data_IF_163075740791
#
_entry.id   IF_163075740791
#
_cell.length_a   1.000
_cell.length_b   1.000
_cell.length_c   1.000
_cell.angle_alpha   90.00
_cell.angle_beta   90.00
_cell.angle_gamma   90.00
#
_symmetry.space_group_name_H-M   'P 1'
#
loop_
_entity.id
_entity.type
_entity.pdbx_description
1 polymer ?
2 non-polymer ?
3 water ?
#
# COMPACT_ATOMS: atom_id res chain seq x y z
N UNK A 1 11.03 -14.08 7.49
CA UNK A 1 11.83 -13.26 6.51
C UNK A 1 10.86 -12.38 5.71
N UNK A 2 11.35 -11.23 5.21
CA UNK A 2 10.69 -10.39 4.16
C UNK A 2 10.18 -11.27 3.02
N UNK A 3 10.85 -12.38 2.77
CA UNK A 3 10.45 -13.36 1.73
C UNK A 3 9.03 -13.87 1.87
N UNK A 4 8.49 -13.90 3.07
CA UNK A 4 7.11 -14.35 3.29
C UNK A 4 6.08 -13.39 2.67
N UNK A 5 6.47 -12.16 2.43
CA UNK A 5 5.59 -11.16 1.78
C UNK A 5 5.51 -11.36 0.28
N UNK A 6 6.44 -12.06 -0.30
CA UNK A 6 6.56 -12.13 -1.77
C UNK A 6 5.38 -12.91 -2.35
N UNK A 7 4.93 -12.49 -3.49
CA UNK A 7 3.92 -13.18 -4.26
C UNK A 7 2.76 -12.30 -4.63
N UNK A 8 1.63 -12.92 -4.95
CA UNK A 8 0.44 -12.26 -5.51
C UNK A 8 -0.70 -12.41 -4.50
N UNK A 9 -1.26 -11.29 -4.14
CA UNK A 9 -2.22 -11.14 -3.04
C UNK A 9 -3.47 -10.44 -3.57
N UNK A 10 -4.63 -10.97 -3.24
CA UNK A 10 -5.90 -10.42 -3.71
C UNK A 10 -6.70 -9.88 -2.53
N UNK A 11 -7.27 -8.72 -2.69
CA UNK A 11 -8.05 -8.10 -1.61
C UNK A 11 -9.27 -8.96 -1.34
N UNK A 12 -9.46 -9.30 -0.07
CA UNK A 12 -10.62 -10.07 0.50
C UNK A 12 -11.44 -9.29 1.55
N UNK A 13 -10.93 -8.19 2.15
CA UNK A 13 -11.66 -7.45 3.19
C UNK A 13 -11.14 -6.02 3.25
N UNK A 14 -12.01 -5.05 3.52
CA UNK A 14 -11.60 -3.65 3.59
C UNK A 14 -12.47 -3.00 4.64
N UNK A 15 -11.85 -2.19 5.46
CA UNK A 15 -12.51 -1.37 6.50
C UNK A 15 -11.98 0.07 6.45
N UNK A 16 -12.88 1.02 6.29
CA UNK A 16 -12.60 2.46 6.42
C UNK A 16 -11.74 3.03 5.29
N UNK A 17 -11.72 2.42 4.14
CA UNK A 17 -10.90 2.98 3.03
C UNK A 17 -11.45 4.33 2.60
N UNK A 18 -12.77 4.49 2.60
CA UNK A 18 -13.35 5.79 2.21
C UNK A 18 -12.82 6.91 3.15
N UNK A 19 -12.75 6.65 4.43
CA UNK A 19 -12.25 7.63 5.39
C UNK A 19 -10.79 7.99 5.09
N UNK A 20 -9.99 6.99 4.82
CA UNK A 20 -8.60 7.20 4.47
C UNK A 20 -8.54 8.03 3.20
N UNK A 21 -9.24 7.67 2.15
CA UNK A 21 -9.18 8.45 0.90
C UNK A 21 -9.67 9.88 1.12
N UNK A 22 -10.74 10.10 1.86
CA UNK A 22 -11.22 11.48 2.14
C UNK A 22 -10.12 12.26 2.84
N UNK A 23 -9.38 11.63 3.73
CA UNK A 23 -8.37 12.31 4.53
C UNK A 23 -7.28 12.86 3.60
N UNK A 24 -7.07 12.27 2.42
CA UNK A 24 -6.08 12.71 1.45
C UNK A 24 -6.69 13.65 0.41
N UNK A 25 -7.99 13.93 0.51
CA UNK A 25 -8.66 14.84 -0.43
C UNK A 25 -9.02 14.22 -1.76
N UNK A 26 -9.15 12.89 -1.78
CA UNK A 26 -9.59 12.18 -3.00
C UNK A 26 -11.05 12.50 -3.26
N UNK A 27 -11.36 12.87 -4.49
CA UNK A 27 -12.71 13.29 -4.89
C UNK A 27 -13.74 12.13 -4.80
N UNK A 28 -15.00 12.49 -4.66
CA UNK A 28 -16.06 11.50 -4.36
C UNK A 28 -16.17 10.51 -5.50
N UNK A 29 -15.99 10.90 -6.75
CA UNK A 29 -16.19 9.93 -7.88
C UNK A 29 -15.07 8.87 -7.85
N UNK A 30 -13.85 9.30 -7.52
CA UNK A 30 -12.73 8.34 -7.42
C UNK A 30 -12.96 7.43 -6.21
N UNK A 31 -13.44 7.99 -5.09
CA UNK A 31 -13.71 7.18 -3.88
C UNK A 31 -14.80 6.16 -4.20
N UNK A 32 -15.71 6.45 -4.94
CA UNK A 32 -16.79 5.52 -5.30
C UNK A 32 -16.23 4.33 -6.10
N UNK A 33 -15.42 4.58 -7.12
CA UNK A 33 -14.78 3.50 -7.92
C UNK A 33 -13.85 2.68 -7.04
N UNK A 34 -13.04 3.36 -6.24
CA UNK A 34 -12.08 2.62 -5.39
C UNK A 34 -12.73 1.80 -4.28
N UNK A 35 -13.92 2.14 -3.84
CA UNK A 35 -14.67 1.41 -2.81
C UNK A 35 -15.11 0.05 -3.35
N UNK A 36 -15.15 -0.10 -4.67
CA UNK A 36 -15.62 -1.38 -5.23
C UNK A 36 -14.51 -2.22 -5.86
N UNK A 37 -13.31 -1.67 -6.08
CA UNK A 37 -12.23 -2.44 -6.72
C UNK A 37 -11.74 -3.48 -5.71
N UNK A 38 -11.16 -4.53 -6.25
CA UNK A 38 -10.50 -5.57 -5.43
C UNK A 38 -9.12 -5.80 -6.01
N UNK A 39 -8.19 -4.90 -5.72
CA UNK A 39 -6.88 -4.89 -6.34
C UNK A 39 -6.11 -6.15 -5.98
N UNK A 40 -5.13 -6.41 -6.83
CA UNK A 40 -4.07 -7.42 -6.66
C UNK A 40 -2.78 -6.69 -6.26
N UNK A 41 -2.09 -7.10 -5.18
CA UNK A 41 -0.77 -6.59 -4.78
C UNK A 41 0.21 -7.65 -5.18
N UNK A 42 1.26 -7.28 -5.93
CA UNK A 42 2.33 -8.24 -6.26
C UNK A 42 3.63 -7.71 -5.65
N UNK A 43 4.34 -8.53 -4.88
CA UNK A 43 5.59 -8.15 -4.25
C UNK A 43 6.66 -9.11 -4.75
N UNK A 44 7.71 -8.54 -5.30
CA UNK A 44 8.80 -9.29 -5.91
C UNK A 44 10.14 -8.73 -5.38
N UNK A 45 11.19 -9.55 -5.38
CA UNK A 45 12.54 -9.10 -5.03
C UNK A 45 13.55 -9.54 -6.06
N UNK A 46 14.57 -8.71 -6.20
CA UNK A 46 15.79 -9.02 -6.96
C UNK A 46 16.91 -8.48 -6.10
N UNK A 47 17.56 -9.40 -5.40
CA UNK A 47 18.61 -9.01 -4.45
C UNK A 47 17.97 -8.14 -3.39
N UNK A 48 18.52 -6.95 -3.15
CA UNK A 48 17.86 -6.15 -2.10
C UNK A 48 16.90 -5.11 -2.71
N UNK A 49 16.56 -5.24 -3.99
CA UNK A 49 15.50 -4.35 -4.57
C UNK A 49 14.15 -5.04 -4.54
N UNK A 50 13.19 -4.40 -3.87
CA UNK A 50 11.80 -4.90 -3.87
C UNK A 50 11.04 -4.11 -4.93
N UNK A 51 10.05 -4.77 -5.51
CA UNK A 51 9.08 -4.11 -6.39
C UNK A 51 7.71 -4.47 -5.86
N UNK A 52 6.87 -3.46 -5.70
CA UNK A 52 5.50 -3.63 -5.23
C UNK A 52 4.58 -3.03 -6.28
N UNK A 53 3.75 -3.90 -6.85
CA UNK A 53 2.77 -3.49 -7.83
C UNK A 53 1.40 -3.60 -7.26
N UNK A 54 0.50 -2.70 -7.65
CA UNK A 54 -0.93 -2.94 -7.38
C UNK A 54 -1.63 -2.80 -8.73
N UNK A 55 -2.51 -3.73 -8.98
CA UNK A 55 -3.27 -3.84 -10.23
C UNK A 55 -4.74 -3.92 -9.97
N UNK A 56 -5.53 -3.15 -10.69
CA UNK A 56 -6.99 -3.20 -10.60
C UNK A 56 -7.58 -2.73 -11.93
N UNK A 57 -8.91 -2.76 -11.95
CA UNK A 57 -9.66 -2.24 -13.12
C UNK A 57 -9.65 -0.72 -13.20
N UNK A 58 -9.23 -0.04 -12.14
CA UNK A 58 -9.22 1.41 -12.09
C UNK A 58 -7.81 1.93 -12.36
N UNK A 59 -6.85 1.33 -11.68
CA UNK A 59 -5.50 1.84 -11.71
C UNK A 59 -4.51 0.75 -11.42
N UNK A 60 -3.33 1.10 -11.90
CA UNK A 60 -2.07 0.36 -11.72
C UNK A 60 -1.09 1.29 -11.01
N UNK A 61 -0.31 0.72 -10.10
CA UNK A 61 0.85 1.41 -9.55
C UNK A 61 2.00 0.44 -9.54
N UNK A 62 3.17 1.01 -9.46
CA UNK A 62 4.33 0.20 -9.21
C UNK A 62 5.40 1.08 -8.60
N UNK A 63 6.10 0.58 -7.57
CA UNK A 63 7.28 1.20 -7.01
C UNK A 63 8.38 0.19 -6.87
N UNK A 64 9.63 0.59 -7.00
CA UNK A 64 10.77 -0.25 -6.64
C UNK A 64 11.61 0.54 -5.65
N UNK A 65 12.24 -0.13 -4.73
CA UNK A 65 12.99 0.49 -3.64
C UNK A 65 13.94 -0.49 -3.05
N UNK A 66 14.95 0.10 -2.42
CA UNK A 66 15.88 -0.65 -1.58
C UNK A 66 15.38 -0.45 -0.14
N UNK A 67 15.26 -1.50 0.64
CA UNK A 67 14.79 -1.35 2.04
C UNK A 67 15.70 -0.38 2.80
N UNK A 68 15.13 0.58 3.52
CA UNK A 68 15.82 1.52 4.38
C UNK A 68 16.49 2.62 3.65
N UNK A 69 16.24 2.79 2.33
CA UNK A 69 16.81 3.87 1.51
C UNK A 69 15.69 4.71 0.93
N UNK A 70 15.73 6.01 1.18
CA UNK A 70 14.68 6.96 0.74
C UNK A 70 14.59 6.94 -0.78
N UNK A 71 13.36 7.14 -1.30
CA UNK A 71 13.07 7.29 -2.73
C UNK A 71 12.00 8.36 -2.91
N UNK A 72 12.04 8.95 -4.09
CA UNK A 72 10.92 9.84 -4.49
C UNK A 72 9.84 8.97 -5.16
N UNK A 73 8.59 9.26 -4.85
CA UNK A 73 7.43 8.46 -5.31
C UNK A 73 6.51 9.54 -5.89
N UNK A 74 6.00 9.36 -7.12
CA UNK A 74 4.76 10.06 -7.51
C UNK A 74 3.65 9.06 -7.23
N UNK A 75 2.79 9.43 -6.31
CA UNK A 75 1.63 8.60 -5.92
C UNK A 75 0.63 8.60 -7.08
N UNK A 76 -0.38 7.77 -6.94
CA UNK A 76 -1.45 7.60 -7.93
C UNK A 76 -2.21 8.93 -8.10
N UNK A 77 -2.36 9.70 -7.00
CA UNK A 77 -3.13 10.98 -6.97
C UNK A 77 -2.20 12.18 -7.14
N UNK A 78 -0.97 11.92 -7.60
CA UNK A 78 0.01 12.97 -8.02
C UNK A 78 0.47 13.77 -6.79
N UNK A 79 0.59 13.11 -5.64
CA UNK A 79 1.36 13.67 -4.52
C UNK A 79 2.85 13.42 -4.87
N UNK A 80 3.67 14.48 -4.82
CA UNK A 80 5.12 14.28 -4.97
C UNK A 80 5.64 14.15 -3.54
N UNK A 81 6.08 12.92 -3.21
CA UNK A 81 6.37 12.51 -1.80
C UNK A 81 7.79 11.92 -1.72
N UNK A 82 8.37 12.01 -0.57
CA UNK A 82 9.61 11.34 -0.07
C UNK A 82 9.20 10.08 0.69
N UNK A 83 9.69 8.93 0.25
CA UNK A 83 9.22 7.67 0.84
C UNK A 83 10.38 6.82 1.36
N UNK A 84 10.09 5.93 2.27
CA UNK A 84 11.03 4.89 2.73
C UNK A 84 10.20 3.67 3.07
N UNK A 85 10.75 2.48 2.80
CA UNK A 85 10.14 1.22 3.24
C UNK A 85 11.18 0.51 4.05
N UNK A 86 10.73 -0.09 5.14
CA UNK A 86 11.63 -0.80 6.07
C UNK A 86 10.92 -1.99 6.67
N UNK A 87 11.68 -2.95 7.18
CA UNK A 87 11.10 -3.97 8.09
C UNK A 87 11.25 -3.51 9.54
N UNK A 88 10.15 -3.56 10.28
CA UNK A 88 10.04 -3.09 11.65
C UNK A 88 9.17 -4.07 12.38
N UNK A 89 9.72 -4.86 13.30
CA UNK A 89 8.92 -5.84 14.02
C UNK A 89 8.33 -6.83 13.10
N UNK A 90 9.02 -7.13 12.03
CA UNK A 90 8.51 -8.10 11.07
C UNK A 90 7.43 -7.56 10.12
N UNK A 91 7.15 -6.29 10.22
CA UNK A 91 6.17 -5.63 9.34
C UNK A 91 6.86 -4.80 8.30
N UNK A 92 6.27 -4.72 7.13
CA UNK A 92 6.84 -3.96 6.02
C UNK A 92 6.24 -2.54 6.09
N UNK A 93 6.98 -1.53 6.56
CA UNK A 93 6.46 -0.19 6.86
C UNK A 93 6.86 0.74 5.73
N UNK A 94 5.88 1.30 5.04
CA UNK A 94 6.06 2.26 3.93
C UNK A 94 5.60 3.62 4.41
N UNK A 95 6.52 4.57 4.63
CA UNK A 95 6.21 5.94 5.10
C UNK A 95 6.39 6.88 3.95
N UNK A 96 5.37 7.71 3.70
CA UNK A 96 5.36 8.78 2.72
C UNK A 96 5.30 10.13 3.45
N UNK A 97 6.13 11.07 3.01
CA UNK A 97 6.20 12.50 3.59
C UNK A 97 6.07 13.45 2.45
N UNK A 98 5.17 14.39 2.69
CA UNK A 98 5.06 15.54 1.77
C UNK A 98 4.38 16.69 2.50
N UNK A 99 4.95 17.88 2.33
CA UNK A 99 4.38 19.11 2.97
C UNK A 99 4.16 18.97 4.46
N UNK A 100 5.08 18.31 5.14
CA UNK A 100 5.00 18.09 6.58
C UNK A 100 3.92 17.07 6.92
N UNK A 101 3.17 16.55 5.91
CA UNK A 101 2.22 15.47 6.15
C UNK A 101 2.95 14.12 6.10
N UNK A 102 2.30 13.13 6.69
CA UNK A 102 2.84 11.76 6.65
C UNK A 102 1.66 10.81 6.46
N UNK A 103 1.91 9.72 5.78
CA UNK A 103 1.02 8.54 5.84
C UNK A 103 1.86 7.27 5.92
N UNK A 104 1.38 6.31 6.66
CA UNK A 104 2.05 5.00 6.74
C UNK A 104 1.16 3.93 6.14
N UNK A 105 1.80 3.03 5.43
CA UNK A 105 1.19 1.83 4.86
C UNK A 105 1.96 0.67 5.50
N UNK A 106 1.34 -0.02 6.43
CA UNK A 106 2.04 -1.07 7.20
C UNK A 106 1.47 -2.42 6.82
N UNK A 107 2.33 -3.35 6.37
CA UNK A 107 1.90 -4.70 5.96
C UNK A 107 2.45 -5.73 6.93
N UNK A 108 1.64 -6.67 7.28
CA UNK A 108 2.07 -7.78 8.15
C UNK A 108 1.29 -9.02 7.75
N UNK A 109 1.83 -10.12 8.21
CA UNK A 109 1.29 -11.42 7.89
C UNK A 109 0.73 -12.01 9.18
N UNK A 110 -0.53 -12.39 9.13
CA UNK A 110 -1.24 -13.03 10.27
C UNK A 110 -2.05 -14.20 9.73
N UNK A 111 -1.72 -15.41 10.19
CA UNK A 111 -2.46 -16.64 9.78
C UNK A 111 -2.44 -16.75 8.25
N UNK A 112 -1.33 -16.41 7.59
CA UNK A 112 -1.21 -16.57 6.14
C UNK A 112 -1.84 -15.47 5.31
N UNK A 113 -2.50 -14.51 5.96
CA UNK A 113 -3.13 -13.39 5.27
C UNK A 113 -2.23 -12.19 5.38
N UNK A 114 -2.33 -11.27 4.43
CA UNK A 114 -1.55 -10.02 4.51
C UNK A 114 -2.51 -8.91 4.90
N UNK A 115 -2.19 -8.25 6.00
CA UNK A 115 -2.99 -7.16 6.55
C UNK A 115 -2.27 -5.86 6.32
N UNK A 116 -2.89 -4.94 5.60
CA UNK A 116 -2.40 -3.60 5.28
C UNK A 116 -3.17 -2.61 6.14
N UNK A 117 -2.44 -1.85 6.95
CA UNK A 117 -3.03 -0.77 7.74
C UNK A 117 -2.53 0.53 7.18
N UNK A 118 -3.47 1.37 6.72
CA UNK A 118 -3.18 2.69 6.11
C UNK A 118 -3.60 3.80 7.07
N UNK A 119 -2.64 4.62 7.53
CA UNK A 119 -2.93 5.67 8.53
C UNK A 119 -2.57 7.03 7.94
N UNK A 120 -3.50 7.96 8.00
CA UNK A 120 -3.23 9.37 7.64
C UNK A 120 -4.04 10.25 8.58
N UNK A 121 -3.33 10.97 9.42
CA UNK A 121 -4.00 11.71 10.51
C UNK A 121 -4.79 10.77 11.35
N UNK A 122 -6.09 10.98 11.58
CA UNK A 122 -6.90 10.10 12.41
C UNK A 122 -7.45 8.92 11.63
N UNK A 123 -7.39 9.00 10.30
CA UNK A 123 -8.02 7.96 9.46
C UNK A 123 -7.15 6.70 9.46
N UNK A 124 -7.74 5.59 9.78
CA UNK A 124 -7.10 4.28 9.82
C UNK A 124 -7.92 3.28 9.01
N UNK A 125 -7.37 2.75 7.96
CA UNK A 125 -8.02 1.74 7.13
C UNK A 125 -7.29 0.42 7.23
N UNK A 126 -8.03 -0.68 7.35
CA UNK A 126 -7.46 -2.02 7.44
C UNK A 126 -7.95 -2.82 6.26
N UNK A 127 -7.04 -3.38 5.50
CA UNK A 127 -7.39 -4.12 4.29
C UNK A 127 -6.66 -5.45 4.27
N UNK A 128 -7.37 -6.49 3.97
CA UNK A 128 -6.89 -7.87 4.15
C UNK A 128 -6.85 -8.48 2.76
N UNK A 129 -5.74 -9.16 2.51
CA UNK A 129 -5.37 -9.79 1.21
C UNK A 129 -5.12 -11.27 1.44
N UNK A 130 -5.53 -12.14 0.49
CA UNK A 130 -5.21 -13.55 0.54
C UNK A 130 -4.33 -13.91 -0.65
N UNK A 131 -3.48 -14.90 -0.42
CA UNK A 131 -2.48 -15.28 -1.40
C UNK A 131 -3.16 -15.93 -2.59
N UNK A 132 -2.73 -15.56 -3.79
CA UNK A 132 -2.98 -16.36 -5.02
C UNK A 132 -1.81 -17.32 -5.30
N UNK A 133 -2.08 -18.36 -6.08
CA UNK A 133 -1.04 -19.30 -6.58
C UNK A 133 -0.17 -18.66 -7.67
#
# INVERSE_FOLDING_TARGET
>A
MVDAFLGTWKLVDSKNFDDYMKSLGVGFATRQVASMTKPTTIIEKNGDILTLKTHSTFKNTEISFKLGVEFDETTADDRKVKSIVTLDGGKLVHLQKWDGQETTLVRELIDGKLILTLTHGTAVCTRTYEKEA
#
